data_IF_144244207205
#
_entry.id   IF_144244207205
#
_cell.length_a   1.000
_cell.length_b   1.000
_cell.length_c   1.000
_cell.angle_alpha   90.00
_cell.angle_beta   90.00
_cell.angle_gamma   90.00
#
_symmetry.space_group_name_H-M   'P 1'
#
loop_
_entity.id
_entity.type
_entity.pdbx_description
1 polymer ?
#
# COMPACT_ATOMS: atom_id res chain seq x y z
N UNK A 1 19.96 -12.97 3.19
CA UNK A 1 20.74 -14.24 2.22
C UNK A 1 20.11 -15.47 2.49
N UNK A 2 19.75 -16.00 3.85
CA UNK A 2 18.90 -17.42 4.06
C UNK A 2 18.60 -17.82 3.02
N UNK A 3 17.66 -16.91 3.42
CA UNK A 3 15.82 -17.40 2.29
C UNK A 3 16.11 -17.04 1.05
N UNK A 4 16.97 -15.96 0.48
CA UNK A 4 17.48 -16.31 -0.92
C UNK A 4 17.54 -17.64 -1.52
N UNK A 5 19.02 -18.10 -0.67
CA UNK A 5 19.38 -19.34 -0.48
C UNK A 5 18.55 -20.47 -0.53
N UNK A 6 17.24 -20.78 0.28
CA UNK A 6 15.95 -21.33 0.40
C UNK A 6 15.50 -21.45 -1.22
N UNK A 7 15.13 -19.97 -1.24
CA UNK A 7 14.09 -19.49 -2.59
C UNK A 7 14.58 -19.96 -3.72
N UNK A 8 16.09 -20.48 -4.36
CA UNK A 8 17.11 -20.53 -4.94
C UNK A 8 17.87 -19.76 -6.05
N UNK A 9 18.11 -18.59 -4.62
CA UNK A 9 19.27 -17.24 -5.19
C UNK A 9 20.43 -17.37 -4.70
N UNK A 10 21.15 -18.37 -4.09
CA UNK A 10 22.14 -18.26 -2.99
C UNK A 10 23.28 -17.46 -4.11
N UNK A 11 23.39 -17.14 -4.66
CA UNK A 11 24.11 -15.69 -5.37
C UNK A 11 23.71 -14.46 -5.13
N UNK A 12 22.49 -14.47 -4.60
CA UNK A 12 21.08 -13.51 -5.23
C UNK A 12 20.43 -12.98 -6.11
N UNK A 13 19.99 -11.96 -7.04
CA UNK A 13 19.16 -12.08 -7.82
C UNK A 13 18.98 -10.94 -8.51
N UNK A 14 18.54 -10.55 -9.94
CA UNK A 14 18.34 -8.96 -10.08
C UNK A 14 16.65 -8.67 -10.23
N UNK A 15 15.94 -7.67 -10.12
CA UNK A 15 14.75 -7.66 -9.96
C UNK A 15 14.56 -5.94 -10.70
N UNK A 16 13.40 -5.59 -10.82
CA UNK A 16 13.13 -4.26 -10.59
C UNK A 16 12.21 -3.70 -9.74
N UNK A 17 12.42 -2.37 -9.55
CA UNK A 17 11.61 -1.79 -8.11
C UNK A 17 11.05 -0.42 -8.38
N UNK A 18 9.99 -0.57 -8.87
CA UNK A 18 9.28 0.82 -9.60
C UNK A 18 8.77 2.34 -8.53
N UNK A 19 9.16 3.19 -8.76
CA UNK A 19 9.34 4.33 -8.02
C UNK A 19 8.27 5.24 -8.29
N UNK A 20 7.06 5.34 -7.38
CA UNK A 20 6.34 6.66 -8.42
C UNK A 20 6.63 8.09 -8.37
N UNK A 21 6.24 8.63 -9.97
CA UNK A 21 6.90 9.68 -10.38
C UNK A 21 6.24 11.13 -9.40
N UNK A 22 5.19 10.35 -8.62
CA UNK A 22 4.52 12.43 -7.97
C UNK A 22 4.33 11.75 -6.55
N UNK A 23 4.73 12.96 -5.37
CA UNK A 23 4.38 12.85 -4.40
C UNK A 23 3.05 12.62 -4.30
N UNK A 24 2.14 11.82 -3.01
CA UNK A 24 1.36 11.89 -2.26
C UNK A 24 1.56 11.54 -1.05
N UNK A 25 0.08 12.00 -0.14
CA UNK A 25 0.31 11.74 1.01
C UNK A 25 0.73 10.88 1.62
N UNK A 26 0.64 9.59 1.23
CA UNK A 26 1.08 8.41 1.58
C UNK A 26 2.61 7.96 1.22
N UNK A 27 3.16 8.80 0.52
CA UNK A 27 4.93 8.53 0.26
C UNK A 27 4.91 10.11 -0.55
N UNK A 28 5.68 11.18 0.64
CA UNK A 28 6.26 12.39 0.02
C UNK A 28 7.62 11.83 -0.99
N UNK A 29 7.83 11.24 -0.87
CA UNK A 29 9.94 10.73 -1.95
C UNK A 29 10.02 9.82 -2.31
N UNK A 30 8.90 8.40 -2.87
CA UNK A 30 9.60 7.40 -3.64
C UNK A 30 10.66 7.04 -4.40
N UNK A 31 11.03 7.77 -4.92
CA UNK A 31 12.59 8.06 -5.37
C UNK A 31 13.72 7.87 -4.58
N UNK A 32 13.73 8.87 -3.59
CA UNK A 32 14.69 8.50 -2.55
C UNK A 32 14.07 7.27 -1.40
N UNK A 33 12.75 6.91 -1.51
CA UNK A 33 12.87 5.30 -0.66
C UNK A 33 13.41 4.06 -1.48
N UNK A 34 13.32 4.71 -2.60
CA UNK A 34 13.61 3.33 -3.72
C UNK A 34 15.40 3.33 -4.17
N UNK A 35 16.12 4.31 -3.79
CA UNK A 35 17.16 4.30 -3.67
C UNK A 35 17.60 4.03 -2.62
N UNK A 36 16.89 3.97 -1.09
CA UNK A 36 17.49 3.49 0.20
C UNK A 36 17.44 2.16 0.34
N UNK A 37 16.54 1.76 -0.31
CA UNK A 37 15.55 0.24 -0.29
C UNK A 37 16.56 -0.60 -1.78
N UNK A 38 17.04 -0.11 -2.69
CA UNK A 38 17.85 -0.48 -3.84
C UNK A 38 19.24 -0.58 -2.55
N UNK A 39 19.90 0.16 -2.25
CA UNK A 39 21.18 -0.02 -1.80
C UNK A 39 21.21 -1.44 -0.04
N UNK A 40 19.86 -1.22 0.36
CA UNK A 40 19.60 -2.23 1.54
C UNK A 40 19.32 -3.91 0.86
N UNK A 41 19.24 -3.94 -0.42
CA UNK A 41 18.99 -5.17 -1.60
C UNK A 41 20.17 -5.13 -1.94
N UNK A 42 20.72 -4.33 -2.10
CA UNK A 42 22.49 -5.00 -2.59
C UNK A 42 22.88 -5.56 -1.66
N UNK A 43 23.11 -4.60 -0.36
CA UNK A 43 23.86 -6.14 1.19
C UNK A 43 23.72 -7.03 0.65
N UNK A 44 22.57 -7.85 0.45
CA UNK A 44 22.06 -9.22 0.42
C UNK A 44 22.38 -9.91 -0.88
N UNK A 45 22.60 -9.30 -2.01
CA UNK A 45 22.91 -9.60 -2.95
C UNK A 45 21.70 -9.40 -4.17
N UNK A 46 20.62 -8.47 -4.10
CA UNK A 46 19.70 -8.60 -4.68
C UNK A 46 20.08 -6.86 -5.32
N UNK A 47 20.14 -7.27 -6.63
CA UNK A 47 20.30 -6.03 -7.92
C UNK A 47 19.12 -5.60 -7.65
N UNK A 48 18.49 -4.77 -7.45
CA UNK A 48 16.86 -4.10 -8.07
C UNK A 48 17.72 -2.75 -8.96
N UNK A 49 16.87 -2.95 -10.00
CA UNK A 49 16.59 -1.80 -11.02
C UNK A 49 15.85 -0.83 -10.64
N UNK A 50 15.64 0.41 -10.56
CA UNK A 50 14.51 1.32 -10.11
C UNK A 50 14.03 2.12 -11.50
N UNK A 51 12.79 1.97 -11.80
CA UNK A 51 12.13 2.21 -12.95
C UNK A 51 11.08 3.15 -12.29
N UNK A 52 10.52 4.12 -13.20
CA UNK A 52 9.59 5.39 -13.04
C UNK A 52 8.94 5.25 -14.15
N UNK A 53 7.81 5.69 -14.45
CA UNK A 53 6.77 5.94 -15.73
C UNK A 53 6.15 7.41 -15.57
N UNK A 54 5.61 8.10 -16.21
CA UNK A 54 4.51 9.10 -16.04
C UNK A 54 3.40 8.42 -15.27
N UNK A 55 2.74 9.33 -14.61
CA UNK A 55 1.55 8.88 -13.22
C UNK A 55 0.53 7.80 -14.22
N UNK A 56 0.22 8.41 -14.48
CA UNK A 56 -1.17 7.03 -15.72
C UNK A 56 -0.52 6.44 -16.39
N UNK A 57 0.37 6.01 -16.87
CA UNK A 57 1.22 4.95 -17.54
C UNK A 57 1.97 4.08 -16.03
N UNK A 58 2.34 4.84 -15.17
CA UNK A 58 2.50 3.96 -14.13
C UNK A 58 1.49 3.09 -13.59
N UNK A 59 0.17 3.44 -12.99
CA UNK A 59 -1.06 3.37 -12.59
C UNK A 59 -1.01 1.84 -13.59
N UNK A 60 -1.91 2.16 -14.61
CA UNK A 60 -1.79 1.03 -15.48
C UNK A 60 -0.79 -0.03 -15.76
N UNK A 61 0.51 -0.17 -16.05
CA UNK A 61 1.46 -0.35 -15.91
C UNK A 61 1.28 -1.59 -14.65
N UNK A 62 1.27 -0.63 -13.21
CA UNK A 62 1.00 -1.66 -11.94
C UNK A 62 0.09 -2.52 -12.18
N UNK A 63 -1.45 -1.68 -12.51
CA UNK A 63 -2.71 -2.75 -12.82
C UNK A 63 -2.59 -3.80 -13.67
N UNK A 64 -1.65 -3.76 -14.60
CA UNK A 64 -1.38 -4.86 -15.90
C UNK A 64 -0.63 -6.09 -15.11
N UNK A 65 0.11 -5.34 -13.49
CA UNK A 65 0.95 -6.61 -13.30
C UNK A 65 2.41 -7.10 -14.18
N UNK A 66 2.74 -5.53 -15.11
CA UNK A 66 4.32 -5.17 -15.42
C UNK A 66 5.44 -5.35 -14.65
N UNK A 67 5.78 -4.96 -13.11
CA UNK A 67 6.28 -4.66 -11.95
C UNK A 67 6.76 -6.07 -11.70
N UNK A 68 7.80 -6.66 -11.13
CA UNK A 68 8.11 -7.33 -9.88
C UNK A 68 8.32 -7.02 -8.71
N UNK A 69 8.82 -5.32 -8.57
CA UNK A 69 8.11 -4.73 -6.87
C UNK A 69 8.12 -3.40 -7.42
N UNK A 70 7.10 -3.25 -6.83
CA UNK A 70 6.39 -1.57 -7.37
C UNK A 70 6.10 -0.43 -5.91
N UNK A 71 6.01 0.48 -5.45
CA UNK A 71 6.17 1.23 -4.84
C UNK A 71 4.47 1.79 -4.86
N UNK A 72 3.16 1.86 -4.05
CA UNK A 72 1.91 2.37 -4.00
C UNK A 72 1.56 1.89 -2.74
N UNK A 73 0.53 3.04 -2.13
CA UNK A 73 -0.28 3.45 -1.35
C UNK A 73 -2.25 3.42 -1.30
N UNK A 74 -2.24 3.70 -0.29
CA UNK A 74 -3.65 4.39 -0.17
C UNK A 74 -3.89 4.97 0.59
N UNK A 75 -4.82 5.57 0.78
CA UNK A 75 -5.71 6.19 1.80
C UNK A 75 -7.05 6.38 2.13
N UNK A 76 -7.48 5.43 2.85
CA UNK A 76 -9.12 4.83 3.11
C UNK A 76 -10.12 6.03 2.96
N UNK A 77 -10.78 5.25 2.44
CA UNK A 77 -12.35 6.70 2.01
C UNK A 77 -13.23 6.53 2.74
N UNK A 78 -13.11 5.77 3.65
CA UNK A 78 -14.65 5.42 5.05
C UNK A 78 -13.91 4.88 5.99
N UNK A 79 -12.64 4.85 6.72
CA UNK A 79 -12.36 4.08 8.19
C UNK A 79 -12.60 2.71 7.95
N UNK A 80 -13.06 1.72 6.84
CA UNK A 80 -13.50 0.43 7.15
C UNK A 80 -11.98 -0.51 6.39
N UNK A 81 -11.92 -1.66 7.60
CA UNK A 81 -10.82 -2.01 7.32
C UNK A 81 -11.03 -3.08 5.68
N UNK A 82 -12.02 -2.93 5.49
CA UNK A 82 -12.34 -3.38 4.08
C UNK A 82 -11.93 -2.98 3.17
N UNK A 83 -11.78 -1.57 3.16
CA UNK A 83 -11.44 -0.42 2.25
C UNK A 83 -10.04 -1.09 1.92
N UNK A 84 -9.37 -1.18 2.52
CA UNK A 84 -7.50 -1.84 2.56
C UNK A 84 -7.19 -3.32 2.25
N UNK A 85 -8.16 -4.35 2.98
CA UNK A 85 -8.23 -5.84 3.13
C UNK A 85 -8.54 -6.49 1.10
N UNK A 86 -10.29 -6.02 1.34
CA UNK A 86 -10.50 -6.94 0.30
C UNK A 86 -10.16 -5.64 -0.89
N UNK A 87 -10.43 -4.41 -0.98
CA UNK A 87 -9.98 -3.50 -2.03
C UNK A 87 -8.61 -3.97 -2.69
N UNK A 88 -7.60 -4.08 -1.60
CA UNK A 88 -6.16 -4.07 -2.15
C UNK A 88 -5.85 -5.25 -2.15
N UNK A 89 -6.59 -6.51 -1.81
CA UNK A 89 -5.83 -7.71 -1.42
C UNK A 89 -6.36 -8.88 -1.64
N UNK A 90 -7.73 -8.65 -2.15
CA UNK A 90 -9.23 -9.35 -2.56
C UNK A 90 -8.38 -9.83 -4.09
N UNK A 91 -9.02 -11.37 -3.68
CA UNK A 91 -9.11 -12.28 -5.61
C UNK A 91 -9.47 -11.38 -6.30
N UNK A 92 -11.32 -10.99 -6.38
CA UNK A 92 -11.44 -10.43 -7.44
C UNK A 92 -10.89 -9.23 -7.76
N UNK A 93 -9.82 -8.16 -6.99
CA UNK A 93 -9.51 -6.97 -7.56
C UNK A 93 -7.83 -7.19 -8.10
N UNK A 94 -7.86 -8.58 -7.74
CA UNK A 94 -6.60 -8.91 -8.76
C UNK A 94 -6.19 -8.87 -10.34
N UNK A 95 -7.64 -9.01 -10.37
CA UNK A 95 -7.79 -9.21 -12.28
C UNK A 95 -7.07 -7.91 -13.05
N UNK A 96 -6.93 -7.73 -14.54
CA UNK A 96 -6.42 -6.83 -15.09
C UNK A 96 -7.13 -5.35 -14.73
N UNK A 97 -6.82 -4.30 -14.39
CA UNK A 97 -6.99 -2.78 -13.86
C UNK A 97 -7.63 -3.42 -12.69
N UNK A 98 -8.08 -4.12 -12.24
CA UNK A 98 -7.85 -4.33 -10.58
C UNK A 98 -7.27 -3.62 -9.88
N UNK A 99 -7.66 -3.39 -8.12
CA UNK A 99 -6.66 -2.19 -7.14
C UNK A 99 -5.40 -3.64 -6.87
N UNK A 100 -5.89 -4.45 -6.28
CA UNK A 100 -4.74 -5.29 -6.52
C UNK A 100 -3.67 -5.49 -7.34
N UNK A 101 -2.48 -4.44 -6.92
CA UNK A 101 -1.85 -4.93 -7.55
C UNK A 101 -0.60 -5.84 -7.72
N UNK A 102 -0.69 -6.21 -6.14
CA UNK A 102 0.00 -7.21 -6.14
C UNK A 102 0.28 -8.87 -6.88
N UNK A 103 -1.51 -8.81 -7.46
CA UNK A 103 -2.14 -10.10 -7.76
C UNK A 103 -1.89 -11.25 -6.61
N UNK A 104 -2.04 -10.88 -5.65
CA UNK A 104 -1.85 -11.80 -4.62
C UNK A 104 -3.58 -12.33 -4.54
N UNK A 105 -3.94 -13.61 -4.54
CA UNK A 105 -4.79 -14.19 -4.29
C UNK A 105 -4.63 -15.25 -3.31
N UNK A 106 -5.11 -15.80 -1.93
CA UNK A 106 -4.98 -17.08 -1.15
C UNK A 106 -6.32 -17.31 -0.33
N UNK A 107 -6.40 -17.93 -0.66
CA UNK A 107 -8.29 -18.28 -0.54
C UNK A 107 -8.48 -18.18 0.77
N UNK A 108 -7.34 -18.90 2.01
CA UNK A 108 -7.64 -18.58 3.23
C UNK A 108 -8.19 -17.08 4.06
N UNK A 109 -6.90 -16.19 3.05
CA UNK A 109 -7.48 -14.84 3.72
C UNK A 109 -8.70 -14.39 3.03
N UNK A 110 -8.46 -14.52 1.41
CA UNK A 110 -10.32 -14.41 1.07
C UNK A 110 -11.41 -14.72 2.10
N UNK A 111 -11.53 -15.85 2.72
CA UNK A 111 -12.14 -16.04 3.10
C UNK A 111 -12.44 -15.74 4.44
N UNK A 112 -11.84 -15.50 5.26
CA UNK A 112 -11.67 -14.45 6.24
C UNK A 112 -12.00 -13.23 5.92
N UNK A 113 -11.52 -12.30 4.73
CA UNK A 113 -12.16 -11.16 4.61
C UNK A 113 -13.41 -11.33 3.98
N UNK A 114 -13.87 -11.81 3.01
CA UNK A 114 -15.15 -12.23 2.41
C UNK A 114 -16.17 -12.08 3.87
N UNK A 115 -16.21 -13.21 5.27
CA UNK A 115 -16.90 -13.10 6.36
C UNK A 115 -16.56 -11.93 7.13
N UNK A 116 -15.78 -11.27 7.13
CA UNK A 116 -16.03 -10.09 7.56
C UNK A 116 -16.48 -8.85 6.99
N UNK A 117 -16.97 -8.86 5.83
CA UNK A 117 -17.64 -8.16 5.30
C UNK A 117 -19.02 -8.05 5.50
N UNK A 118 -19.79 -9.53 5.84
CA UNK A 118 -20.63 -9.14 6.34
C UNK A 118 -21.28 -9.42 7.72
N UNK A 119 -20.35 -9.52 8.11
CA UNK A 119 -20.41 -9.83 9.81
C UNK A 119 -20.59 -8.30 10.38
N UNK A 120 -22.01 -8.00 11.31
CA UNK A 120 -21.93 -7.00 11.69
C UNK A 120 -21.56 -6.66 13.16
N UNK A 121 -21.65 -8.11 14.04
CA UNK A 121 -20.88 -7.92 15.34
C UNK A 121 -19.88 -7.62 15.51
N UNK A 122 -19.39 -6.52 15.82
CA UNK A 122 -17.76 -5.51 15.56
C UNK A 122 -16.38 -6.15 16.63
N UNK A 123 -16.91 -7.01 17.42
CA UNK A 123 -16.08 -8.09 18.14
C UNK A 123 -15.37 -9.36 17.26
N UNK A 124 -16.32 -9.79 16.81
CA UNK A 124 -16.24 -10.80 15.65
C UNK A 124 -15.59 -10.72 14.47
N UNK A 125 -16.52 -9.16 14.28
CA UNK A 125 -15.42 -8.48 12.82
C UNK A 125 -14.20 -8.05 13.40
N UNK A 126 -13.98 -7.67 14.44
CA UNK A 126 -12.37 -6.90 14.45
C UNK A 126 -11.47 -8.32 14.63
N UNK A 127 -11.37 -9.56 15.31
CA UNK A 127 -10.95 -10.91 15.01
C UNK A 127 -10.80 -11.31 13.98
N UNK A 128 -11.89 -11.56 12.98
CA UNK A 128 -11.61 -11.67 11.27
C UNK A 128 -10.34 -10.77 10.60
N UNK A 129 -10.48 -9.56 11.38
CA UNK A 129 -9.95 -8.88 10.67
C UNK A 129 -8.01 -8.70 11.00
N UNK A 130 -8.11 -9.19 12.24
CA UNK A 130 -6.76 -9.53 12.88
C UNK A 130 -6.37 -10.87 12.50
N UNK A 131 -7.13 -11.63 12.00
CA UNK A 131 -6.88 -13.27 11.50
C UNK A 131 -6.68 -12.90 10.11
N UNK A 132 -6.90 -11.71 9.38
CA UNK A 132 -6.37 -11.80 8.07
C UNK A 132 -5.17 -10.57 7.85
N UNK A 133 -4.96 -10.22 8.99
CA UNK A 133 -3.54 -9.33 9.02
C UNK A 133 -2.19 -10.54 9.50
N UNK A 134 -2.63 -11.58 10.32
CA UNK A 134 -1.68 -12.88 10.65
C UNK A 134 -1.51 -13.43 9.43
N UNK A 135 -2.13 -13.71 8.24
CA UNK A 135 -2.44 -14.38 7.15
C UNK A 135 -1.27 -13.49 6.11
N UNK A 136 -1.81 -12.05 5.99
CA UNK A 136 -0.87 -11.11 5.09
C UNK A 136 0.17 -11.38 5.29
N UNK A 137 0.80 -11.04 7.40
CA UNK A 137 2.04 -11.01 7.62
C UNK A 137 3.13 -12.29 7.00
N UNK A 138 2.12 -13.52 7.14
CA UNK A 138 3.12 -14.65 6.73
C UNK A 138 3.02 -14.88 5.21
N UNK A 139 2.26 -14.61 4.22
CA UNK A 139 2.05 -14.67 2.69
C UNK A 139 3.04 -13.76 2.72
N UNK A 140 2.98 -12.22 3.10
CA UNK A 140 3.58 -10.93 2.92
C UNK A 140 4.12 -10.55 1.24
N UNK A 141 2.43 -10.56 0.90
CA UNK A 141 2.48 -9.96 -0.80
C UNK A 141 2.65 -7.77 -0.48
N UNK A 142 3.08 -7.38 0.58
CA UNK A 142 3.60 -6.65 0.45
C UNK A 142 4.54 -6.66 1.65
N UNK A 143 5.30 -5.09 1.31
CA UNK A 143 6.35 -4.66 2.93
C UNK A 143 5.53 -3.42 2.52
N UNK A 144 5.23 -3.32 4.07
CA UNK A 144 4.55 -1.91 4.83
C UNK A 144 5.75 -1.22 5.01
N UNK A 145 5.61 0.03 4.24
CA UNK A 145 6.98 0.85 4.73
C UNK A 145 6.14 1.92 6.11
N UNK A 146 5.29 2.62 6.01
CA UNK A 146 5.12 3.70 6.68
C UNK A 146 3.82 4.35 6.75
N UNK A 147 3.05 4.75 7.55
CA UNK A 147 2.21 5.49 7.77
C UNK A 147 2.41 6.90 8.07
N UNK A 148 1.95 7.68 6.97
CA UNK A 148 2.26 9.30 6.75
C UNK A 148 1.81 9.99 7.90
N UNK A 149 2.45 10.98 8.71
CA UNK A 149 1.66 11.96 9.12
C UNK A 149 1.69 13.37 8.44
N UNK A 150 0.16 13.84 8.20
CA UNK A 150 0.08 14.72 7.44
C UNK A 150 -0.21 16.41 8.42
N UNK A 151 0.03 16.61 8.08
CA UNK A 151 0.99 18.19 8.38
C UNK A 151 -0.05 19.43 7.34
N UNK A 152 -0.87 20.11 7.88
CA UNK A 152 -1.46 20.95 6.96
C UNK A 152 -1.03 22.64 8.21
N UNK A 153 -0.31 23.97 7.32
CA UNK A 153 -0.03 24.91 8.14
C UNK A 153 -1.21 25.80 7.30
N UNK A 154 -2.06 26.46 8.22
CA UNK A 154 -3.11 27.33 8.45
C UNK A 154 -2.65 28.78 9.01
N UNK A 155 -3.12 30.08 8.59
CA UNK A 155 -2.65 30.90 8.90
C UNK A 155 -3.07 31.16 10.28
N UNK A 156 -2.51 31.90 11.19
CA UNK A 156 -3.58 31.89 12.46
C UNK A 156 -4.82 32.58 12.88
N UNK A 157 -5.23 33.09 11.30
CA UNK A 157 -6.69 34.15 11.36
C UNK A 157 -7.05 33.44 10.90
N UNK A 158 -7.11 31.74 10.15
CA UNK A 158 -8.12 30.90 10.06
C UNK A 158 -8.52 30.15 11.14
N UNK A 159 -9.83 29.93 11.44
CA UNK A 159 -10.59 29.19 12.29
C UNK A 159 -11.75 28.36 12.20
N UNK A 160 -11.60 27.18 13.20
CA UNK A 160 -12.03 26.12 12.24
C UNK A 160 -12.11 25.03 11.17
N UNK A 161 -10.73 25.51 11.14
CA UNK A 161 -10.30 24.46 10.25
C UNK A 161 -9.69 23.14 10.80
N UNK A 162 -10.37 21.73 10.49
CA UNK A 162 -10.00 20.35 10.62
C UNK A 162 -9.57 19.62 9.41
N UNK A 163 -8.78 19.06 9.75
CA UNK A 163 -8.21 18.09 9.04
C UNK A 163 -8.70 16.81 8.82
N UNK A 164 -9.32 16.16 7.32
CA UNK A 164 -10.09 14.99 7.66
C UNK A 164 -8.73 14.02 7.30
N UNK A 165 -9.10 12.66 8.05
CA UNK A 165 -8.55 11.20 8.18
C UNK A 165 -8.55 10.94 6.93
N UNK A 166 -9.33 11.29 5.73
CA UNK A 166 -9.66 10.52 4.56
C UNK A 166 -8.90 11.32 3.66
N UNK A 167 -7.97 12.33 3.66
CA UNK A 167 -7.44 13.28 3.17
C UNK A 167 -7.81 14.37 1.98
N UNK A 168 -9.63 14.31 2.43
CA UNK A 168 -10.58 15.46 1.97
C UNK A 168 -10.58 16.64 2.40
N UNK A 169 -10.51 18.06 2.17
CA UNK A 169 -10.14 19.01 2.39
C UNK A 169 -11.58 20.06 2.46
N UNK A 170 -12.56 19.79 3.40
CA UNK A 170 -13.84 20.55 3.57
C UNK A 170 -13.51 21.75 4.43
N UNK A 171 -13.87 22.70 3.82
CA UNK A 171 -14.06 24.32 4.20
C UNK A 171 -15.14 24.36 4.77
N UNK A 172 -15.61 23.61 4.76
CA UNK A 172 -17.68 24.00 5.80
C UNK A 172 -17.19 24.45 7.60
N UNK A 173 -17.61 25.61 7.59
CA UNK A 173 -17.69 26.19 9.19
C UNK A 173 -16.19 26.51 9.24
N UNK A 174 -15.49 26.66 8.14
CA UNK A 174 -14.40 27.71 7.95
C UNK A 174 -14.60 29.47 7.90
N UNK A 175 -13.58 29.99 8.54
CA UNK A 175 -13.68 31.62 9.30
C UNK A 175 -12.22 31.62 9.04
N UNK A 176 -12.77 33.56 9.75
CA UNK A 176 -11.18 34.47 9.09
C UNK A 176 -11.94 34.63 10.56
N UNK A 177 -10.54 35.58 11.21
CA UNK A 177 -10.61 36.20 12.02
C UNK A 177 -10.34 37.93 11.33
#
# INVERSE_FOLDING_TARGET
KKLLAQAGFPNGMTTDLWAMPVQRPYNPNAKRIAELMQADLAKIGVKAEIKSFEWGEYRKRMQAGEHQMGMLGWTGDNGDPDNFLNTLLGCDSAKTNGSNVAKFCYQPFEEVVQKAKVVSNPTERTKLYEKAQVIFKEQAPWFTIAHAVQLKPVRKEVIDFKLSPFGRHTFYGVDMK
#
